data_IF_526512652138
#
_entry.id   IF_526512652138
#
_cell.length_a   1.000
_cell.length_b   1.000
_cell.length_c   1.000
_cell.angle_alpha   90.00
_cell.angle_beta   90.00
_cell.angle_gamma   90.00
#
_symmetry.space_group_name_H-M   'P 1'
#
loop_
_entity.id
_entity.type
_entity.pdbx_description
1 polymer ?
#
# COMPACT_ATOMS: atom_id res chain seq x y z
N UNK A 1 26.03 -9.49 0.81
CA UNK A 1 24.85 -10.85 0.85
C UNK A 1 23.55 -10.37 1.53
N UNK A 2 22.79 -9.58 1.37
CA UNK A 2 21.51 -9.54 1.41
C UNK A 2 20.18 -10.91 1.31
N UNK A 3 19.25 -10.37 1.92
CA UNK A 3 18.27 -11.24 1.50
C UNK A 3 17.68 -11.26 0.03
N UNK A 4 17.75 -10.06 -0.58
CA UNK A 4 17.62 -9.88 -1.96
C UNK A 4 18.20 -10.91 -2.59
N UNK A 5 19.29 -10.34 -2.57
CA UNK A 5 20.65 -11.71 -3.58
C UNK A 5 20.19 -12.94 -3.34
N UNK A 6 20.48 -13.30 -2.46
CA UNK A 6 19.58 -15.01 -2.24
C UNK A 6 18.30 -15.35 -2.95
N UNK A 7 17.60 -14.36 -2.76
CA UNK A 7 16.20 -14.44 -3.93
C UNK A 7 15.92 -14.56 -5.34
N UNK A 8 17.17 -13.22 -5.59
CA UNK A 8 17.35 -13.21 -7.34
C UNK A 8 17.33 -14.56 -8.06
N UNK A 9 18.83 -15.35 -7.06
CA UNK A 9 19.23 -16.60 -7.26
C UNK A 9 18.38 -17.70 -7.36
N UNK A 10 17.75 -17.82 -6.31
CA UNK A 10 16.11 -18.40 -5.91
C UNK A 10 15.07 -18.49 -7.25
N UNK A 11 15.03 -17.07 -7.80
CA UNK A 11 13.86 -17.33 -7.97
C UNK A 11 13.21 -17.25 -9.72
N UNK A 12 14.69 -18.24 -9.99
CA UNK A 12 14.40 -19.28 -11.33
C UNK A 12 13.82 -20.29 -10.84
N UNK A 13 13.42 -20.48 -10.30
CA UNK A 13 12.38 -21.74 -9.47
C UNK A 13 13.16 -23.29 -9.52
N UNK A 14 14.59 -23.49 -9.61
CA UNK A 14 15.54 -24.47 -9.86
C UNK A 14 15.78 -24.74 -8.79
N UNK A 15 16.51 -25.71 -8.14
CA UNK A 15 17.27 -26.23 -7.36
C UNK A 15 18.70 -25.99 -7.24
N UNK A 16 19.43 -24.99 -6.64
CA UNK A 16 20.85 -24.33 -6.17
C UNK A 16 21.12 -25.11 -4.97
N UNK A 17 22.43 -25.74 -5.10
CA UNK A 17 23.53 -26.37 -3.90
C UNK A 17 23.93 -25.12 -3.19
N UNK A 18 24.21 -25.12 -1.95
CA UNK A 18 24.61 -24.87 -1.12
C UNK A 18 25.71 -24.14 -0.77
N UNK A 19 26.60 -24.50 -2.02
CA UNK A 19 28.03 -24.29 -2.50
C UNK A 19 27.78 -23.22 -3.62
N UNK A 20 27.38 -24.05 -4.83
CA UNK A 20 26.56 -22.73 -5.68
C UNK A 20 26.12 -21.99 -5.55
N UNK A 21 25.63 -21.62 -4.48
CA UNK A 21 24.78 -20.04 -4.16
C UNK A 21 26.17 -19.80 -3.19
N UNK A 22 27.33 -19.93 -2.11
CA UNK A 22 28.32 -19.44 -2.05
C UNK A 22 29.35 -19.28 -2.73
N UNK A 23 29.07 -20.04 -3.89
CA UNK A 23 30.60 -19.13 -4.96
C UNK A 23 30.26 -18.32 -5.35
N UNK A 24 28.69 -17.96 -6.49
CA UNK A 24 28.35 -17.01 -7.02
C UNK A 24 28.08 -15.79 -5.75
N UNK A 25 27.73 -16.49 -4.62
CA UNK A 25 27.52 -14.74 -3.69
C UNK A 25 29.11 -14.29 -3.42
N UNK A 26 29.92 -15.36 -3.07
CA UNK A 26 31.63 -14.72 -3.12
C UNK A 26 31.46 -15.21 -1.20
N UNK A 27 30.84 -16.27 -0.62
CA UNK A 27 30.42 -16.20 0.83
C UNK A 27 30.49 -17.98 1.08
N UNK A 28 31.00 -18.31 2.20
CA UNK A 28 30.95 -19.30 2.96
C UNK A 28 29.73 -20.17 2.59
N UNK A 29 29.34 -21.43 2.28
CA UNK A 29 28.26 -22.27 2.50
C UNK A 29 27.89 -22.32 4.05
N UNK A 30 28.59 -21.95 4.96
CA UNK A 30 27.69 -21.73 6.02
C UNK A 30 26.89 -19.95 6.81
N UNK A 31 27.25 -19.58 5.58
CA UNK A 31 26.79 -17.93 5.41
C UNK A 31 25.68 -18.42 5.10
N UNK A 32 25.84 -18.85 3.58
CA UNK A 32 24.27 -19.07 3.12
C UNK A 32 23.26 -19.55 3.91
N UNK A 33 23.53 -21.11 4.71
CA UNK A 33 22.73 -21.75 5.70
C UNK A 33 22.27 -20.80 6.30
N UNK A 34 22.74 -19.53 6.73
CA UNK A 34 22.66 -18.83 7.94
C UNK A 34 21.42 -17.60 6.95
N UNK A 35 21.57 -17.82 6.10
CA UNK A 35 20.42 -16.56 5.81
C UNK A 35 19.36 -17.08 5.36
N UNK A 36 19.04 -18.86 4.42
CA UNK A 36 18.30 -19.58 4.51
C UNK A 36 17.22 -19.93 5.48
N UNK A 37 17.97 -20.54 6.47
CA UNK A 37 17.26 -19.89 7.70
C UNK A 37 16.64 -18.99 8.18
N UNK A 38 17.34 -17.32 8.12
CA UNK A 38 16.74 -15.90 8.27
C UNK A 38 15.58 -16.06 6.98
N UNK A 39 15.31 -16.52 5.46
CA UNK A 39 14.23 -16.78 5.07
C UNK A 39 13.07 -17.48 5.60
N UNK A 40 13.51 -18.46 6.05
CA UNK A 40 12.08 -19.74 6.70
C UNK A 40 11.66 -18.42 7.79
N UNK A 41 12.63 -17.52 8.59
CA UNK A 41 11.92 -16.87 9.82
C UNK A 41 10.79 -15.36 9.38
N UNK A 42 11.50 -15.62 8.04
CA UNK A 42 10.25 -14.30 7.31
C UNK A 42 9.13 -15.16 7.11
N UNK A 43 8.88 -16.13 7.04
CA UNK A 43 7.85 -16.89 6.79
C UNK A 43 7.52 -17.10 4.85
N UNK A 44 9.12 -17.00 4.46
CA UNK A 44 9.47 -17.65 2.78
C UNK A 44 9.80 -18.88 2.82
N UNK A 45 8.79 -19.17 2.12
CA UNK A 45 8.85 -20.99 2.30
C UNK A 45 9.87 -21.01 1.20
N UNK A 46 10.51 -22.72 1.61
CA UNK A 46 11.68 -23.24 0.90
C UNK A 46 11.50 -25.04 0.85
N UNK A 47 11.95 -25.11 -0.43
CA UNK A 47 12.36 -26.63 -0.17
C UNK A 47 13.33 -26.89 -0.59
N UNK A 48 13.79 -28.11 0.31
CA UNK A 48 15.47 -28.78 0.80
C UNK A 48 15.63 -30.11 0.08
N UNK A 49 16.03 -30.45 -0.71
CA UNK A 49 15.80 -31.54 -1.23
C UNK A 49 17.82 -32.17 -1.37
N UNK A 50 18.47 -33.24 -0.09
CA UNK A 50 19.06 -33.80 0.07
C UNK A 50 19.68 -34.74 -1.44
N UNK A 51 21.10 -33.47 -1.86
CA UNK A 51 21.92 -33.96 -3.06
C UNK A 51 21.51 -32.46 -3.85
N UNK A 52 20.58 -32.29 -3.93
CA UNK A 52 19.91 -31.23 -5.12
C UNK A 52 20.21 -29.67 -4.93
N UNK A 53 19.91 -29.50 -3.37
CA UNK A 53 20.09 -28.43 -2.72
C UNK A 53 18.91 -27.57 -2.23
N UNK A 54 18.42 -26.05 -2.66
CA UNK A 54 17.42 -25.48 -2.31
C UNK A 54 17.11 -24.51 -3.43
N UNK A 55 15.07 -24.31 -3.02
CA UNK A 55 14.89 -23.65 -3.89
C UNK A 55 13.23 -23.40 -3.15
N UNK A 56 12.86 -22.10 -3.66
CA UNK A 56 11.66 -21.41 -3.13
C UNK A 56 10.63 -22.21 -3.39
N UNK A 57 9.78 -22.63 -2.17
CA UNK A 57 8.48 -23.32 -2.41
C UNK A 57 7.49 -22.40 -3.63
N UNK A 58 7.35 -21.65 -3.48
CA UNK A 58 6.66 -20.18 -4.22
C UNK A 58 7.32 -19.39 -4.84
N UNK A 59 6.79 -18.89 -6.01
CA UNK A 59 7.60 -17.61 -6.93
C UNK A 59 7.79 -16.51 -6.32
N UNK A 60 8.98 -15.94 -6.17
CA UNK A 60 8.72 -14.69 -5.48
C UNK A 60 9.69 -13.70 -6.23
N UNK A 61 8.64 -12.48 -6.96
CA UNK A 61 8.99 -11.07 -7.45
C UNK A 61 9.66 -10.62 -6.87
N UNK A 62 11.04 -9.88 -7.11
CA UNK A 62 11.78 -8.41 -6.11
C UNK A 62 11.34 -7.68 -7.12
N UNK A 63 10.87 -6.49 -6.14
CA UNK A 63 10.97 -5.16 -6.73
C UNK A 63 11.98 -4.77 -7.63
N UNK A 64 12.11 -3.86 -8.49
CA UNK A 64 12.68 -3.79 -9.91
C UNK A 64 12.68 -2.75 -10.48
N UNK A 65 13.54 -1.56 -9.64
CA UNK A 65 12.99 -0.21 -9.95
C UNK A 65 13.82 0.45 -11.67
N UNK A 66 14.16 -0.65 -12.51
CA UNK A 66 14.36 0.03 -13.76
C UNK A 66 13.69 -0.68 -14.32
N UNK A 67 13.06 -1.62 -14.19
CA UNK A 67 11.97 -2.26 -14.96
C UNK A 67 10.54 -1.48 -14.38
N UNK A 68 10.18 -1.12 -13.44
CA UNK A 68 8.94 -0.01 -13.23
C UNK A 68 9.69 1.32 -14.03
N UNK A 69 10.98 1.51 -14.03
CA UNK A 69 10.69 2.77 -14.71
C UNK A 69 10.98 2.54 -16.24
N UNK A 70 10.88 1.87 -16.36
CA UNK A 70 10.86 1.18 -18.15
C UNK A 70 9.51 1.13 -18.32
N UNK A 71 8.79 0.71 -17.57
CA UNK A 71 6.98 0.50 -18.19
C UNK A 71 6.32 1.99 -17.67
N UNK A 72 7.27 2.98 -17.50
CA UNK A 72 5.96 4.10 -17.16
C UNK A 72 5.89 5.03 -18.49
N UNK A 73 4.77 6.00 -18.89
CA UNK A 73 4.65 6.79 -19.91
C UNK A 73 5.69 8.28 -19.63
N UNK A 74 5.89 8.82 -20.60
CA UNK A 74 6.99 10.17 -20.33
C UNK A 74 5.86 11.23 -19.34
N UNK A 75 4.85 11.02 -19.87
CA UNK A 75 4.05 11.91 -19.36
C UNK A 75 3.94 11.77 -17.30
N UNK A 76 3.93 10.24 -16.64
CA UNK A 76 4.13 10.22 -15.47
C UNK A 76 6.10 10.09 -15.14
N UNK A 77 6.58 9.43 -15.80
CA UNK A 77 8.06 9.96 -15.91
C UNK A 77 8.55 11.35 -14.98
N UNK A 78 7.88 12.11 -16.20
CA UNK A 78 7.84 13.59 -15.95
C UNK A 78 7.79 14.56 -15.12
N UNK A 79 7.04 13.47 -13.86
CA UNK A 79 6.54 13.97 -12.30
C UNK A 79 7.37 13.34 -11.13
N UNK A 80 8.37 12.52 -11.49
CA UNK A 80 8.87 11.43 -11.09
C UNK A 80 10.52 12.07 -11.21
N UNK A 81 10.96 12.25 -9.47
CA UNK A 81 12.50 13.35 -9.55
C UNK A 81 13.59 11.51 -9.26
N UNK A 82 12.99 10.85 -8.39
CA UNK A 82 13.48 9.62 -8.31
C UNK A 82 13.14 8.85 -7.48
N UNK A 83 12.87 7.31 -8.27
CA UNK A 83 12.62 6.13 -7.53
C UNK A 83 13.75 5.03 -6.83
N UNK A 84 12.95 4.85 -5.31
CA UNK A 84 13.65 4.26 -4.43
C UNK A 84 13.14 2.83 -4.07
N UNK A 85 13.98 1.65 -4.26
CA UNK A 85 13.62 0.16 -4.19
C UNK A 85 14.42 -0.46 -3.11
N UNK A 86 13.75 -0.98 -1.65
CA UNK A 86 14.93 -0.88 -0.80
C UNK A 86 14.01 -2.29 0.05
N UNK A 87 14.79 -3.19 0.74
CA UNK A 87 14.63 -4.54 0.77
C UNK A 87 13.85 -4.05 2.42
N UNK A 88 14.46 -3.13 2.85
CA UNK A 88 13.83 -3.34 4.83
C UNK A 88 14.16 -2.13 5.07
N UNK A 89 12.85 -1.15 5.69
CA UNK A 89 12.90 -0.05 6.05
C UNK A 89 12.11 0.03 7.45
N UNK A 90 12.41 0.78 7.99
CA UNK A 90 11.21 0.96 9.16
C UNK A 90 9.69 1.37 9.22
N UNK A 91 9.90 2.40 8.04
CA UNK A 91 8.99 3.04 7.15
C UNK A 91 9.31 4.00 5.97
N UNK A 92 8.52 3.67 5.21
CA UNK A 92 8.94 4.10 3.77
C UNK A 92 8.13 5.77 3.55
N UNK A 93 7.23 5.95 4.40
CA UNK A 93 6.63 7.29 4.72
C UNK A 93 7.49 8.18 5.52
N UNK A 94 8.30 7.49 6.29
CA UNK A 94 8.86 8.13 7.45
C UNK A 94 10.26 8.53 7.24
N UNK A 95 11.30 7.70 5.67
CA UNK A 95 11.89 7.62 4.97
C UNK A 95 11.91 8.86 3.87
N UNK A 96 10.82 9.06 3.37
CA UNK A 96 10.55 10.44 2.60
C UNK A 96 10.08 11.42 2.85
N UNK A 97 10.00 11.52 4.22
CA UNK A 97 9.97 12.52 5.39
C UNK A 97 10.76 13.05 5.69
N UNK A 98 12.35 12.00 6.06
CA UNK A 98 13.47 12.64 6.60
C UNK A 98 14.20 13.51 5.14
N UNK A 99 13.58 12.89 3.78
CA UNK A 99 14.14 13.38 2.13
C UNK A 99 13.87 15.16 2.45
N UNK A 100 12.86 15.24 2.83
CA UNK A 100 11.84 16.78 2.94
C UNK A 100 13.12 18.04 3.72
N UNK A 101 13.65 17.25 4.89
CA UNK A 101 14.52 17.84 5.85
C UNK A 101 15.72 18.23 5.30
N UNK A 102 16.27 17.18 4.20
CA UNK A 102 17.58 18.08 3.20
C UNK A 102 17.19 18.36 1.37
N UNK A 103 15.88 18.91 1.52
CA UNK A 103 15.23 19.84 0.52
C UNK A 103 14.91 19.17 -0.46
N UNK A 104 15.23 17.75 -0.51
CA UNK A 104 14.47 16.64 -1.55
C UNK A 104 13.26 16.69 -1.62
N UNK A 105 12.75 14.81 -1.60
CA UNK A 105 11.36 14.78 -1.44
C UNK A 105 10.03 14.82 -2.56
N UNK A 106 10.07 16.15 -2.99
CA UNK A 106 9.34 16.00 -3.95
C UNK A 106 9.33 15.59 -5.48
N UNK A 107 8.77 14.13 -5.82
CA UNK A 107 8.57 13.78 -7.37
C UNK A 107 9.37 12.78 -6.76
N UNK A 108 9.92 12.24 -5.33
CA UNK A 108 10.55 11.08 -4.91
C UNK A 108 9.55 10.03 -4.25
N UNK A 109 10.27 8.89 -4.76
CA UNK A 109 8.80 7.54 -5.02
C UNK A 109 9.81 6.10 -3.94
N UNK A 110 8.98 5.76 -3.19
CA UNK A 110 9.88 4.85 -2.39
C UNK A 110 8.94 3.49 -2.13
N UNK A 111 9.67 2.92 -2.67
CA UNK A 111 8.97 1.13 -2.56
C UNK A 111 10.28 0.68 -2.19
N UNK A 112 9.19 -0.44 -0.42
CA UNK A 112 9.78 -1.37 -0.16
C UNK A 112 9.38 -2.98 0.05
N UNK A 113 10.42 -4.00 0.08
CA UNK A 113 9.42 -5.21 0.00
C UNK A 113 9.19 -5.58 1.68
N UNK A 114 9.82 -5.59 2.73
CA UNK A 114 9.10 -5.24 4.06
C UNK A 114 9.64 -3.93 4.82
N UNK A 115 8.54 -3.45 5.67
CA UNK A 115 8.28 -2.29 6.35
C UNK A 115 8.46 -3.18 7.91
N UNK A 116 9.33 -2.32 8.82
CA UNK A 116 9.53 -3.37 9.95
C UNK A 116 9.02 -2.48 11.59
N UNK A 117 8.61 -1.20 11.05
CA UNK A 117 7.75 -0.22 11.60
C UNK A 117 6.58 0.36 10.80
N UNK A 118 5.66 -0.46 10.00
CA UNK A 118 5.11 0.09 9.02
C UNK A 118 4.14 0.84 10.12
N UNK A 119 3.68 2.10 9.51
CA UNK A 119 1.89 2.70 9.78
C UNK A 119 1.05 2.79 9.26
N UNK A 120 -0.21 2.71 10.19
CA UNK A 120 -1.14 3.28 9.67
C UNK A 120 -1.70 4.59 10.72
N UNK A 121 -2.89 4.62 10.05
CA UNK A 121 -3.36 6.04 10.86
C UNK A 121 -3.72 6.04 12.47
N UNK A 122 -3.84 7.06 13.60
CA UNK A 122 -3.82 7.03 14.41
C UNK A 122 -3.02 5.72 15.45
N UNK A 123 -1.77 5.84 14.85
CA UNK A 123 -0.71 5.65 15.54
C UNK A 123 -0.61 3.48 15.20
N UNK A 124 -2.03 3.21 14.66
CA UNK A 124 -1.86 1.43 14.44
C UNK A 124 -0.84 1.32 13.49
N UNK A 125 -0.31 -0.41 13.61
CA UNK A 125 0.99 -0.56 13.17
C UNK A 125 0.02 -1.25 11.83
N UNK A 126 1.08 -0.92 10.58
CA UNK A 126 1.28 -1.78 9.16
C UNK A 126 2.11 -3.15 9.31
N UNK A 127 1.62 -4.81 9.41
CA UNK A 127 2.20 -5.30 9.26
C UNK A 127 2.54 -5.72 7.97
N UNK A 128 3.56 -6.17 7.32
CA UNK A 128 4.07 -6.63 5.64
C UNK A 128 4.43 -7.87 6.08
N UNK A 129 4.11 -9.14 5.57
CA UNK A 129 4.91 -10.00 5.16
C UNK A 129 6.05 -10.08 3.99
N UNK A 130 7.12 -10.34 4.35
CA UNK A 130 8.65 -9.83 3.24
C UNK A 130 8.00 -10.30 1.87
N UNK A 131 8.16 -8.70 0.79
CA UNK A 131 7.92 -9.85 -0.50
C UNK A 131 6.40 -9.83 -0.88
N UNK A 132 5.25 -9.64 0.04
CA UNK A 132 4.04 -10.61 -0.04
C UNK A 132 2.92 -9.27 -0.64
N UNK A 133 4.20 -8.33 -0.01
CA UNK A 133 2.39 -7.18 -0.24
C UNK A 133 3.26 -5.81 -1.45
N UNK A 134 3.00 -4.88 -1.92
CA UNK A 134 3.36 -3.95 -2.74
C UNK A 134 3.23 -2.36 -1.22
N UNK A 135 4.38 -2.23 -0.80
CA UNK A 135 4.67 -0.94 -0.03
C UNK A 135 5.13 0.44 -0.51
N UNK A 136 4.34 1.67 -0.75
CA UNK A 136 4.78 2.08 -1.54
C UNK A 136 4.70 3.75 -0.83
N UNK A 137 5.44 4.58 -1.13
CA UNK A 137 5.44 5.98 -0.36
C UNK A 137 5.76 7.35 -2.24
N UNK A 138 5.09 8.19 -2.03
CA UNK A 138 5.31 9.51 -2.44
C UNK A 138 5.04 10.65 -1.99
N UNK A 139 5.96 11.62 -1.92
CA UNK A 139 6.47 12.70 -1.66
C UNK A 139 5.95 13.53 -2.33
N UNK A 140 5.40 14.84 -2.24
CA UNK A 140 5.36 15.85 -3.06
C UNK A 140 5.72 17.47 -2.22
N UNK A 141 5.69 18.27 -2.91
CA UNK A 141 4.96 19.67 -2.34
C UNK A 141 4.16 20.62 -2.92
N UNK A 142 3.22 21.13 -2.06
CA UNK A 142 2.03 21.93 -2.84
C UNK A 142 2.27 22.89 -1.82
N UNK A 143 2.10 24.07 -2.69
CA UNK A 143 1.84 25.44 -2.12
C UNK A 143 1.09 26.40 -1.44
N UNK A 144 -0.24 25.62 -2.06
CA UNK A 144 -1.60 26.11 -1.56
C UNK A 144 -2.20 25.58 -0.29
N UNK A 145 -1.02 25.03 0.53
CA UNK A 145 -1.48 24.62 2.00
C UNK A 145 -2.45 23.35 2.19
N UNK A 146 -2.49 22.91 3.53
CA UNK A 146 -2.85 21.62 4.00
C UNK A 146 -4.79 21.66 3.52
N UNK A 147 -5.04 22.82 3.33
CA UNK A 147 -6.74 22.66 2.78
C UNK A 147 -6.56 22.37 1.35
N UNK A 148 -5.88 22.26 0.52
CA UNK A 148 -6.19 21.88 -0.69
C UNK A 148 -5.53 20.53 -0.87
N UNK A 149 -5.50 19.54 0.21
CA UNK A 149 -5.41 18.06 0.09
C UNK A 149 -6.26 17.56 0.44
N UNK A 150 -7.40 18.13 0.90
CA UNK A 150 -9.09 17.60 1.07
C UNK A 150 -9.08 16.65 0.40
N UNK A 151 -9.55 15.36 0.52
CA UNK A 151 -9.68 14.39 0.18
C UNK A 151 -8.82 13.53 -1.10
N UNK A 152 -7.65 13.96 -0.81
CA UNK A 152 -6.01 13.31 -1.34
C UNK A 152 -6.40 11.70 -1.19
N UNK A 153 -6.71 11.19 -0.01
CA UNK A 153 -6.75 9.76 0.24
C UNK A 153 -7.57 9.14 -0.69
N UNK A 154 -8.71 9.56 -0.64
CA UNK A 154 -9.95 8.99 -1.61
C UNK A 154 -9.55 9.33 -2.96
N UNK A 155 -9.24 9.97 -3.40
CA UNK A 155 -8.74 9.95 -4.96
C UNK A 155 -7.85 8.90 -5.02
N UNK A 156 -6.44 9.44 -4.42
CA UNK A 156 -5.55 7.83 -4.36
C UNK A 156 -6.00 6.40 -3.95
N UNK A 157 -7.70 6.21 -3.35
CA UNK A 157 -8.33 5.07 -3.23
C UNK A 157 -8.59 5.11 -4.58
N UNK A 158 -9.75 5.77 -5.46
CA UNK A 158 -9.89 5.58 -6.63
C UNK A 158 -9.23 5.35 -7.70
N UNK A 159 -7.97 5.95 -7.50
CA UNK A 159 -6.39 5.55 -8.72
C UNK A 159 -6.17 4.30 -8.51
N UNK A 160 -5.74 3.64 -6.51
CA UNK A 160 -5.50 1.98 -6.65
C UNK A 160 -6.81 1.18 -7.13
N UNK A 161 -7.82 1.69 -6.92
CA UNK A 161 -9.16 1.02 -7.30
C UNK A 161 -9.01 0.41 -8.99
N UNK A 162 -9.11 1.61 -9.73
CA UNK A 162 -9.18 1.47 -10.97
C UNK A 162 -8.01 0.39 -11.39
N UNK A 163 -6.82 0.56 -11.15
CA UNK A 163 -5.62 0.26 -11.46
C UNK A 163 -6.01 -1.73 -10.76
N UNK A 164 -6.32 -1.61 -9.93
CA UNK A 164 -6.34 -3.25 -9.43
C UNK A 164 -7.87 -3.62 -10.53
N UNK A 165 -8.70 -2.97 -10.51
CA UNK A 165 -10.03 -3.33 -11.78
C UNK A 165 -9.65 -3.77 -13.14
N UNK A 166 -7.83 -3.22 -13.50
CA UNK A 166 -7.65 -3.46 -14.80
C UNK A 166 -6.95 -4.67 -14.87
N UNK A 167 -6.45 -5.29 -13.53
CA UNK A 167 -5.69 -6.17 -13.43
C UNK A 167 -6.68 -7.75 -12.99
N UNK A 168 -8.05 -7.17 -12.91
CA UNK A 168 -9.40 -8.45 -13.11
C UNK A 168 -10.39 -8.22 -11.01
N UNK A 169 -9.04 -7.32 -10.65
CA UNK A 169 -9.59 -7.30 -9.16
C UNK A 169 -10.89 -6.45 -8.97
N UNK A 170 -11.55 -7.00 -7.71
CA UNK A 170 -13.00 -6.21 -8.29
C UNK A 170 -13.47 -5.43 -6.11
N UNK A 171 -11.99 -4.38 -6.11
CA UNK A 171 -12.12 -3.57 -5.03
C UNK A 171 -13.15 -2.66 -4.63
N UNK A 172 -13.82 -2.70 -2.94
CA UNK A 172 -14.76 -1.54 -2.49
C UNK A 172 -13.94 -0.52 -2.04
N UNK A 173 -13.89 0.60 -2.12
CA UNK A 173 -13.29 2.02 -0.84
C UNK A 173 -14.35 2.00 0.48
N UNK A 174 -13.77 2.31 1.44
CA UNK A 174 -14.10 2.35 2.63
C UNK A 174 -13.46 3.40 3.15
N UNK A 175 -14.77 4.70 3.67
CA UNK A 175 -13.92 5.47 4.19
C UNK A 175 -13.73 5.75 5.04
N UNK A 176 -12.38 6.57 5.58
CA UNK A 176 -11.47 7.77 4.76
C UNK A 176 -10.23 7.21 4.08
N UNK A 177 -9.72 6.16 3.56
CA UNK A 177 -8.70 5.65 3.66
C UNK A 177 -8.42 4.40 3.44
N UNK A 178 -9.25 3.28 3.53
CA UNK A 178 -8.89 2.06 3.32
C UNK A 178 -9.60 1.27 1.86
N UNK A 179 -9.34 0.45 1.54
CA UNK A 179 -9.37 0.05 0.61
C UNK A 179 -9.92 -2.41 0.57
N UNK A 180 -11.05 -2.56 1.04
CA UNK A 180 -11.58 -3.34 0.70
C UNK A 180 -12.25 -4.62 -0.54
N UNK A 181 -12.04 -6.15 0.39
CA UNK A 181 -11.68 -6.99 -1.23
C UNK A 181 -12.57 -7.92 -0.45
N UNK A 182 -13.61 -8.28 -1.01
CA UNK A 182 -14.03 -9.88 -0.55
C UNK A 182 -13.62 -10.87 -1.18
N UNK A 183 -13.55 -11.55 0.01
CA UNK A 183 -12.41 -13.44 -0.02
C UNK A 183 -13.69 -14.22 -0.28
N UNK A 184 -13.18 -15.48 -0.44
CA UNK A 184 -13.40 -16.39 -0.47
C UNK A 184 -14.50 -16.97 -0.12
N UNK A 185 -14.58 -16.60 1.08
CA UNK A 185 -15.77 -16.97 2.39
C UNK A 185 -16.73 -16.14 2.05
N UNK A 186 -17.21 -15.64 1.17
CA UNK A 186 -17.60 -14.08 1.51
C UNK A 186 -17.85 -12.82 1.96
N UNK A 187 -16.61 -13.12 3.18
CA UNK A 187 -16.41 -11.78 3.68
C UNK A 187 -15.53 -10.53 3.19
N UNK A 188 -16.17 -9.16 3.82
CA UNK A 188 -14.80 -8.18 3.61
C UNK A 188 -13.44 -8.01 4.18
N UNK A 189 -12.72 -8.53 3.21
CA UNK A 189 -11.30 -7.93 4.33
C UNK A 189 -10.68 -6.39 4.10
N UNK A 190 -9.72 -6.01 4.57
CA UNK A 190 -8.52 -4.92 4.41
C UNK A 190 -7.86 -5.34 3.39
N UNK A 191 -7.76 -4.60 2.27
CA UNK A 191 -6.85 -4.91 0.73
C UNK A 191 -5.37 -4.17 0.86
N UNK A 192 -6.31 -3.25 1.07
CA UNK A 192 -5.35 -1.92 1.28
C UNK A 192 -5.59 -0.68 2.48
N UNK A 193 -4.11 0.10 2.66
CA UNK A 193 -4.54 1.19 3.45
C UNK A 193 -3.78 1.99 2.92
N UNK A 194 -4.43 3.59 2.86
CA UNK A 194 -3.81 4.95 2.75
C UNK A 194 -2.91 5.53 3.24
N UNK A 195 -2.23 6.60 3.57
CA UNK A 195 -1.75 7.22 4.83
C UNK A 195 -1.19 8.42 4.09
N UNK A 196 -1.74 9.50 3.99
CA UNK A 196 -1.35 10.99 4.16
C UNK A 196 -1.31 11.57 4.70
N UNK A 197 0.32 11.72 5.29
CA UNK A 197 0.78 12.47 6.17
C UNK A 197 1.51 13.81 5.06
N UNK A 198 0.71 14.85 6.48
CA UNK A 198 1.57 16.30 5.66
C UNK A 198 2.01 17.14 7.16
N UNK A 199 3.35 18.39 6.21
CA UNK A 199 3.86 18.94 7.17
C UNK A 199 4.33 20.28 6.97
N UNK A 200 3.67 21.28 7.57
CA UNK A 200 4.09 22.57 7.01
C UNK A 200 2.74 23.65 7.42
N UNK A 201 2.81 24.50 6.73
CA UNK A 201 1.99 25.52 7.08
C UNK A 201 0.17 24.87 6.96
N UNK A 202 -0.83 25.55 7.06
CA UNK A 202 -2.70 25.49 6.86
C UNK A 202 -2.99 26.42 5.76
N UNK A 203 -1.83 27.52 5.92
CA UNK A 203 -2.32 28.57 4.83
C UNK A 203 -0.90 29.29 3.39
N UNK A 204 0.10 27.98 3.64
CA UNK A 204 0.95 28.58 2.63
C UNK A 204 1.98 27.09 2.45
N UNK A 205 3.19 27.04 1.70
CA UNK A 205 3.78 25.41 1.49
C UNK A 205 4.07 24.67 2.38
N UNK A 206 3.78 23.17 2.00
CA UNK A 206 3.45 21.89 2.86
C UNK A 206 4.28 20.94 1.66
N UNK A 207 4.78 19.74 2.93
CA UNK A 207 5.02 18.65 2.74
C UNK A 207 4.03 17.49 2.43
N UNK A 208 3.85 16.68 1.46
CA UNK A 208 2.69 15.21 1.63
C UNK A 208 3.43 14.36 1.42
N UNK A 209 3.51 13.23 2.35
CA UNK A 209 4.05 11.96 2.01
C UNK A 209 2.76 10.93 2.17
N UNK A 210 2.33 10.24 0.53
CA UNK A 210 1.37 9.64 0.29
C UNK A 210 1.76 8.14 0.45
N UNK A 211 1.44 7.29 1.71
CA UNK A 211 1.80 5.85 1.84
C UNK A 211 0.59 5.17 1.34
N UNK A 212 0.74 4.10 0.73
CA UNK A 212 0.15 3.22 0.00
C UNK A 212 0.48 1.66 0.37
N UNK A 213 -0.26 0.46 1.40
CA UNK A 213 0.19 -0.49 2.00
C UNK A 213 -0.59 -1.36 1.08
N UNK A 214 -0.38 -2.37 0.27
CA UNK A 214 -1.62 -3.27 -0.43
C UNK A 214 -0.93 -5.03 0.01
N UNK A 215 -1.67 -5.27 0.59
CA UNK A 215 -1.89 -7.20 0.38
C UNK A 215 -1.99 -7.66 -0.33
N UNK A 216 -1.02 -8.55 -1.22
CA UNK A 216 -1.14 -9.22 -2.65
C UNK A 216 -1.12 -10.66 -2.31
N UNK A 217 -0.69 -10.87 -0.97
CA UNK A 217 -0.67 -12.90 -0.66
C UNK A 217 -0.58 -12.52 0.49
N UNK A 218 -1.51 -13.20 1.12
CA UNK A 218 -1.24 -13.30 2.76
C UNK A 218 -1.51 -14.94 3.36
N UNK A 219 -0.46 -15.63 4.39
CA UNK A 219 -1.02 -16.99 4.75
C UNK A 219 -2.00 -16.81 6.07
N UNK A 220 -2.57 -17.69 5.51
CA UNK A 220 -3.76 -18.21 7.45
C UNK A 220 -3.23 -17.80 7.95
N UNK A 221 -1.51 -18.08 8.68
CA UNK A 221 -1.36 -17.75 10.05
C UNK A 221 -1.13 -16.29 9.94
N UNK A 222 -0.36 -15.69 8.85
CA UNK A 222 -0.74 -14.10 9.08
C UNK A 222 -2.03 -13.46 9.05
N UNK A 223 -2.92 -13.82 8.76
CA UNK A 223 -3.91 -13.18 8.67
C UNK A 223 -4.94 -13.93 10.07
N UNK A 224 -4.37 -14.56 10.53
CA UNK A 224 -4.85 -15.12 11.74
C UNK A 224 -3.66 -13.73 12.81
N UNK A 225 -2.88 -13.22 12.14
CA UNK A 225 -1.95 -12.82 13.51
C UNK A 225 -2.59 -11.06 13.61
N UNK A 226 -3.38 -10.87 12.38
CA UNK A 226 -3.76 -9.49 12.34
C UNK A 226 -4.82 -9.43 13.08
N UNK A 227 -5.34 -8.35 14.08
CA UNK A 227 -6.68 -8.45 14.98
C UNK A 227 -7.64 -7.35 14.06
N UNK A 228 -7.51 -7.77 12.36
CA UNK A 228 -9.18 -7.73 11.69
C UNK A 228 -8.82 -8.11 10.78
N UNK A 229 -10.26 -8.46 9.79
CA UNK A 229 -10.25 -9.07 8.66
C UNK A 229 -9.33 -8.33 7.86
N UNK A 230 -8.47 -8.77 6.75
CA UNK A 230 -7.76 -9.08 6.02
C UNK A 230 -7.83 -9.82 4.54
N UNK A 231 -7.98 -8.99 3.10
CA UNK A 231 -7.57 -8.99 2.43
C UNK A 231 -6.36 -9.35 1.42
N UNK A 232 -6.27 -10.10 0.27
CA UNK A 232 -4.94 -10.18 -0.90
C UNK A 232 -5.58 -10.19 -1.92
N UNK A 233 -4.78 -9.56 -2.76
CA UNK A 233 -5.11 -9.27 -4.33
C UNK A 233 -5.14 -10.98 -4.55
N UNK A 234 -4.57 -11.92 -4.30
CA UNK A 234 -4.48 -13.37 -4.83
C UNK A 234 -5.86 -14.14 -4.14
N UNK A 235 -6.90 -13.25 -3.37
CA UNK A 235 -7.88 -13.76 -2.86
C UNK A 235 -8.88 -13.74 -4.28
N UNK A 236 -8.41 -12.58 -5.75
CA UNK A 236 -9.54 -13.24 -6.89
C UNK A 236 -8.80 -13.42 -7.69
N UNK A 237 -7.20 -12.80 -7.66
CA UNK A 237 -6.38 -12.79 -8.90
C UNK A 237 -5.05 -13.14 -8.81
N UNK A 238 -4.10 -14.35 -9.33
CA UNK A 238 -3.04 -14.91 -8.77
C UNK A 238 -2.28 -14.35 -9.60
N UNK A 239 -0.70 -14.35 -10.02
CA UNK A 239 0.00 -14.31 -10.65
C UNK A 239 0.14 -12.79 -11.06
N UNK A 240 -0.20 -12.27 -10.44
CA UNK A 240 0.17 -10.62 -10.48
C UNK A 240 1.15 -10.15 -10.64
N UNK A 241 2.23 -9.54 -11.57
CA UNK A 241 3.25 -9.15 -11.51
C UNK A 241 3.30 -7.90 -10.66
N UNK A 242 4.49 -7.73 -9.26
CA UNK A 242 4.22 -6.48 -8.22
C UNK A 242 4.89 -5.69 -9.19
N UNK A 243 6.17 -5.62 -10.11
CA UNK A 243 6.73 -4.74 -11.19
C UNK A 243 5.48 -3.71 -11.82
N UNK A 244 5.08 -4.87 -12.33
CA UNK A 244 3.93 -4.08 -13.52
C UNK A 244 2.53 -3.31 -12.60
N UNK A 245 2.54 -3.97 -11.51
CA UNK A 245 1.24 -3.07 -10.71
C UNK A 245 2.14 -2.12 -9.84
N UNK A 246 2.91 -2.05 -10.01
CA UNK A 246 4.20 -0.57 -9.35
C UNK A 246 4.18 0.26 -9.84
N UNK A 247 4.16 0.17 -11.59
CA UNK A 247 4.31 0.36 -13.09
C UNK A 247 3.02 1.59 -12.75
N UNK A 248 2.27 0.40 -13.05
CA UNK A 248 0.99 1.11 -13.34
C UNK A 248 -0.14 1.92 -11.95
N UNK A 249 0.51 1.52 -10.87
CA UNK A 249 -0.35 2.70 -9.87
C UNK A 249 0.82 4.11 -10.05
N UNK A 250 2.28 4.13 -10.11
CA UNK A 250 2.91 5.03 -10.02
C UNK A 250 2.20 5.83 -11.43
N UNK A 251 1.80 5.11 -12.63
CA UNK A 251 1.38 5.73 -13.82
C UNK A 251 0.41 6.89 -13.49
N UNK A 252 -0.55 6.03 -12.88
CA UNK A 252 -1.94 6.47 -11.91
C UNK A 252 -1.78 7.83 -11.13
N UNK A 253 -1.05 7.46 -10.07
CA UNK A 253 -0.34 8.47 -9.03
C UNK A 253 0.19 9.45 -9.43
N UNK A 254 1.40 9.53 -10.03
CA UNK A 254 2.13 10.80 -10.27
C UNK A 254 1.78 12.21 -10.97
N UNK A 255 0.71 11.69 -12.07
CA UNK A 255 -0.04 12.87 -12.53
C UNK A 255 -1.01 13.62 -11.57
N UNK A 256 -2.18 12.40 -11.05
CA UNK A 256 -3.00 12.86 -10.00
C UNK A 256 -2.74 13.80 -9.08
N UNK A 257 -1.11 13.33 -8.53
CA UNK A 257 -1.12 14.17 -7.29
C UNK A 257 -0.25 15.26 -7.45
N UNK A 258 0.35 15.80 -8.71
CA UNK A 258 0.79 16.88 -9.62
C UNK A 258 -0.54 17.81 -10.13
N UNK A 259 -1.64 17.52 -10.33
CA UNK A 259 -2.72 17.95 -10.78
C UNK A 259 -3.54 18.29 -9.43
N UNK A 260 -3.67 17.59 -8.02
CA UNK A 260 -4.39 17.82 -7.53
C UNK A 260 -4.26 19.15 -6.47
N UNK A 261 -3.52 19.50 -6.17
CA UNK A 261 -3.46 21.23 -5.76
C UNK A 261 -4.33 21.96 -7.07
N UNK A 262 -4.47 21.70 -7.81
CA UNK A 262 -5.52 22.53 -9.21
C UNK A 262 -6.99 21.67 -8.96
N UNK A 263 -6.98 20.64 -9.19
CA UNK A 263 -8.37 20.38 -8.69
C UNK A 263 -9.26 19.63 -7.56
N UNK A 264 -8.75 19.30 -6.75
CA UNK A 264 -8.75 18.94 -5.33
C UNK A 264 -9.64 17.70 -5.80
N UNK A 265 -10.59 16.97 -5.26
CA UNK A 265 -11.52 15.90 -5.03
C UNK A 265 -12.23 15.63 -6.46
N UNK A 266 -13.02 16.76 -6.65
CA UNK A 266 -14.37 16.84 -7.52
C UNK A 266 -13.84 15.94 -8.83
N UNK A 267 -12.51 15.57 -9.29
CA UNK A 267 -13.09 14.69 -10.61
C UNK A 267 -12.97 13.44 -10.01
N UNK A 268 -12.56 12.54 -8.35
CA UNK A 268 -12.95 11.61 -8.59
C UNK A 268 -14.32 11.19 -7.27
N UNK A 269 -14.89 12.37 -7.18
CA UNK A 269 -15.82 12.20 -6.06
C UNK A 269 -16.95 11.32 -6.72
N UNK A 270 -17.49 11.23 -8.00
CA UNK A 270 -18.28 10.10 -8.86
C UNK A 270 -17.64 8.73 -8.45
N UNK A 271 -16.52 8.55 -8.80
CA UNK A 271 -15.71 6.97 -8.81
C UNK A 271 -15.86 6.36 -7.66
N UNK A 272 -15.58 7.35 -6.71
CA UNK A 272 -15.02 6.85 -5.08
C UNK A 272 -16.95 6.24 -4.55
N UNK A 273 -17.62 7.23 -4.93
CA UNK A 273 -19.23 6.80 -4.40
C UNK A 273 -19.20 5.90 -5.46
N UNK A 274 -19.68 5.50 -6.63
CA UNK A 274 -19.84 4.13 -7.17
C UNK A 274 -19.30 3.22 -6.46
N UNK A 275 -17.96 3.15 -5.91
CA UNK A 275 -16.84 2.04 -5.09
C UNK A 275 -17.38 2.05 -3.43
N UNK A 276 -18.31 3.16 -3.14
CA UNK A 276 -18.77 3.48 -1.27
C UNK A 276 -18.80 1.95 -0.87
N UNK A 277 -18.06 1.09 -0.14
CA UNK A 277 -18.19 -0.24 0.30
C UNK A 277 -19.66 0.06 1.59
N UNK A 278 -20.07 1.45 2.08
CA UNK A 278 -21.32 0.87 3.40
C UNK A 278 -22.15 2.26 2.60
N UNK A 279 -22.28 2.88 1.96
CA UNK A 279 -22.87 3.84 1.18
C UNK A 279 -24.58 2.87 1.12
N UNK A 280 -25.45 3.73 1.95
CA UNK A 280 -26.88 2.93 2.34
C UNK A 280 -26.64 2.20 3.42
N UNK A 281 -25.65 2.01 4.26
CA UNK A 281 -25.98 1.29 5.37
C UNK A 281 -25.56 2.08 7.21
N UNK A 282 -26.02 1.24 8.06
CA UNK A 282 -26.34 1.61 9.28
C UNK A 282 -24.42 1.55 9.90
N UNK A 283 -24.00 2.43 10.30
CA UNK A 283 -22.45 2.12 10.70
C UNK A 283 -22.38 2.62 11.87
N UNK A 284 -21.44 2.33 13.05
CA UNK A 284 -21.00 3.01 14.16
C UNK A 284 -19.98 3.97 14.31
N UNK A 285 -20.33 4.51 13.94
CA UNK A 285 -19.50 6.24 13.82
C UNK A 285 -18.34 6.24 15.44
N UNK A 286 -17.12 5.82 15.18
CA UNK A 286 -16.44 6.09 16.52
C UNK A 286 -15.41 7.23 16.48
N UNK A 287 -15.59 8.45 17.31
CA UNK A 287 -14.71 9.13 17.34
C UNK A 287 -14.69 9.74 19.21
N UNK A 288 -13.17 9.62 19.47
CA UNK A 288 -12.90 9.25 20.57
C UNK A 288 -13.28 8.21 21.29
N UNK A 289 -13.97 8.02 22.32
CA UNK A 289 -14.80 7.52 23.58
C UNK A 289 -16.04 7.67 22.84
N UNK A 290 -16.75 8.17 21.80
CA UNK A 290 -18.01 8.23 22.05
C UNK A 290 -18.17 7.45 20.49
N UNK A 291 -19.27 6.61 20.72
CA UNK A 291 -20.22 5.61 19.46
C UNK A 291 -21.63 5.91 19.20
N UNK A 292 -21.91 6.48 18.30
CA UNK A 292 -23.33 7.27 17.61
C UNK A 292 -23.02 6.27 16.34
N UNK A 293 -24.89 6.02 16.32
CA UNK A 293 -25.28 5.21 14.99
C UNK A 293 -25.65 5.95 13.63
N UNK A 294 -25.10 5.89 12.80
CA UNK A 294 -25.73 6.64 11.66
C UNK A 294 -25.73 5.96 10.41
N UNK A 295 -26.85 6.13 9.45
CA UNK A 295 -27.18 5.96 8.19
C UNK A 295 -25.89 6.87 6.77
N UNK A 296 -25.28 5.78 6.63
CA UNK A 296 -24.00 6.84 5.77
C UNK A 296 -25.07 6.64 4.03
N UNK A 297 -24.81 8.00 3.58
CA UNK A 297 -25.46 8.21 2.15
C UNK A 297 -24.63 8.25 1.50
N UNK A 298 -23.46 9.36 0.96
CA UNK A 298 -21.97 9.33 0.20
C UNK A 298 -21.05 10.16 1.22
N UNK A 299 -20.00 10.22 0.23
CA UNK A 299 -19.29 11.04 0.45
C UNK A 299 -19.65 12.87 -0.48
N UNK A 300 -19.06 13.42 -0.08
CA UNK A 300 -19.35 15.11 -0.94
C UNK A 300 -18.32 15.60 -1.51
N UNK A 301 -18.05 16.78 -2.35
CA UNK A 301 -17.46 16.91 -3.08
C UNK A 301 -16.45 17.69 -2.52
N UNK A 302 -15.97 18.19 -0.98
CA UNK A 302 -15.02 17.95 -0.29
C UNK A 302 -14.63 16.59 0.37
N UNK A 303 -15.25 15.62 -0.19
CA UNK A 303 -14.57 14.34 1.08
C UNK A 303 -15.07 13.88 1.88
N UNK A 304 -15.82 15.06 2.79
CA UNK A 304 -16.92 14.64 3.84
C UNK A 304 -17.62 13.21 3.78
N UNK A 305 -17.27 12.61 4.91
CA UNK A 305 -18.79 11.35 4.77
C UNK A 305 -19.88 12.01 5.45
N UNK A 306 -21.02 12.05 4.23
CA UNK A 306 -22.45 12.43 4.98
C UNK A 306 -23.28 11.40 5.28
N UNK A 307 -23.42 11.70 6.34
CA UNK A 307 -24.74 10.61 7.69
C UNK A 307 -25.94 11.53 7.93
N UNK A 308 -26.75 10.49 8.00
CA UNK A 308 -28.28 10.92 9.05
C UNK A 308 -28.02 10.00 10.30
N UNK A 309 -28.73 10.95 11.27
CA UNK A 309 -28.18 10.61 12.57
C UNK A 309 -30.06 11.45 13.06
N UNK A 310 -30.75 11.06 13.39
CA UNK A 310 -31.70 11.31 14.09
C UNK A 310 -32.52 12.54 12.70
N UNK A 311 -32.81 12.00 11.90
CA UNK A 311 -33.13 12.70 10.55
C UNK A 311 -32.72 14.20 10.11
N UNK A 312 -31.53 14.29 10.46
CA UNK A 312 -30.33 15.45 10.70
C UNK A 312 -29.37 14.94 9.53
N UNK A 313 -29.12 15.57 8.30
CA UNK A 313 -27.81 15.34 8.01
C UNK A 313 -26.56 15.54 8.47
N UNK A 314 -25.54 15.12 8.65
CA UNK A 314 -23.92 15.64 9.39
C UNK A 314 -22.76 15.37 8.25
N UNK A 315 -21.48 16.07 8.41
CA UNK A 315 -20.84 15.77 7.68
C UNK A 315 -19.30 16.02 8.09
N UNK A 316 -19.22 14.50 8.01
CA UNK A 316 -17.86 14.23 8.93
C UNK A 316 -16.29 13.98 8.02
N UNK A 317 -15.64 15.00 8.70
CA UNK A 317 -14.17 15.08 8.08
C UNK A 317 -13.61 13.50 8.96
N UNK A 318 -12.53 13.15 7.69
CA UNK A 318 -11.49 12.40 7.81
C UNK A 318 -10.24 12.21 9.18
N UNK A 319 -10.96 13.02 10.14
CA UNK A 319 -9.39 13.20 11.44
C UNK A 319 -9.59 11.98 12.13
N UNK A 320 -10.56 11.71 13.04
CA UNK A 320 -9.88 11.02 14.08
C UNK A 320 -11.03 9.49 14.07
N UNK A 321 -11.95 9.66 13.16
CA UNK A 321 -13.31 9.00 13.27
C UNK A 321 -12.90 7.74 12.39
N UNK A 322 -13.42 6.28 12.38
CA UNK A 322 -13.13 5.11 12.22
C UNK A 322 -15.00 4.40 12.06
N UNK A 323 -14.98 3.96 10.91
CA UNK A 323 -16.48 3.68 10.74
C UNK A 323 -16.48 1.97 10.91
N UNK A 324 -17.18 1.08 11.68
CA UNK A 324 -18.07 -0.41 11.62
C UNK A 324 -19.36 -0.48 11.24
N UNK A 325 -19.46 -1.47 10.62
CA UNK A 325 -20.67 -1.72 9.95
C UNK A 325 -21.41 -2.21 10.82
N UNK A 326 -22.64 -1.97 11.12
CA UNK A 326 -23.33 -2.84 12.34
C UNK A 326 -24.03 -4.01 11.91
N UNK A 327 -23.68 -5.07 12.49
CA UNK A 327 -24.09 -6.27 12.13
C UNK A 327 -25.62 -6.71 12.56
#
# INVERSE_FOLDING_TARGET
MTIGDLIRLLGDGEFHSGEQLGEQLGVSRAAVWKQLRKLESLGISMEAVKGQGYRLAEPLELLDGQRIIADLSRQARGHLTRLFVEETLPSSNAFLRERFDHGAGHGEVCLVEQQSAGRGRRGRAWSTPWGKSLMLSLGWRVESGIAALEGLSLAAGVALARVLESHGVSPLLKWPNDVLLKRPDGEYGKLAGILVEVSGDASGPCEVVIGMGLNLSLSDEFRSSLGQPAAAVEDQVTGISRNALAADLLEALLPLVAEFEREGFAPWHNAWNARHAFAGREVDVLSGNAREVALVEEVDASGNLVVVQGGERRYLAGGEISLRVRS
#
